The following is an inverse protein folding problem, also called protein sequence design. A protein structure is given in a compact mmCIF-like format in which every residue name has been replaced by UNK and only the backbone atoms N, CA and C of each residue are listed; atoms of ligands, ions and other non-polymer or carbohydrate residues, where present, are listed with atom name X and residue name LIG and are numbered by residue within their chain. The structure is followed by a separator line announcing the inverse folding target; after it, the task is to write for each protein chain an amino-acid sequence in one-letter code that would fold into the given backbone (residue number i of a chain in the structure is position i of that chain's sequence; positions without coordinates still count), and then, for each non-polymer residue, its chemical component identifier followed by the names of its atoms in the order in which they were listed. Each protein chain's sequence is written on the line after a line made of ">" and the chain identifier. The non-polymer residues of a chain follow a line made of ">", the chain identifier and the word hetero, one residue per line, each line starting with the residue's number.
data_IF_253701535104
#
_entry.id   IF_253701535104
#
_cell.length_a   1.000
_cell.length_b   1.000
_cell.length_c   1.000
_cell.angle_alpha   90.00
_cell.angle_beta   90.00
_cell.angle_gamma   90.00
#
_symmetry.space_group_name_H-M   'P 1'
#
loop_
_entity.id
_entity.type
_entity.pdbx_description
1 polymer ?
#
# COMPACT_ATOMS: atom_id res chain seq x y z
N UNK A 1 14.44 18.31 12.73
CA UNK A 1 14.67 18.07 11.26
C UNK A 1 13.74 17.04 11.61
N UNK A 2 12.54 17.18 11.05
CA UNK A 2 11.87 15.88 11.37
C UNK A 2 12.23 14.99 10.24
N UNK A 3 12.36 13.49 10.98
CA UNK A 3 12.51 12.69 10.00
C UNK A 3 10.74 12.81 8.91
N UNK A 4 10.52 12.79 7.81
CA UNK A 4 9.77 13.10 6.71
C UNK A 4 9.41 11.48 6.71
N UNK A 5 8.03 11.06 7.68
CA UNK A 5 7.29 9.87 7.87
C UNK A 5 7.16 10.17 6.41
N UNK A 6 7.29 9.20 5.61
CA UNK A 6 6.94 8.49 4.13
C UNK A 6 5.60 7.40 4.80
N UNK A 7 4.49 7.90 4.74
CA UNK A 7 3.08 6.87 4.99
C UNK A 7 2.23 7.11 3.96
N UNK A 8 2.46 8.08 2.70
CA UNK A 8 1.41 8.10 1.82
C UNK A 8 1.37 6.97 0.82
N UNK A 9 0.48 6.99 -0.14
CA UNK A 9 0.28 5.62 -1.22
C UNK A 9 1.62 5.45 -1.98
N UNK A 10 1.94 6.45 -2.48
CA UNK A 10 3.06 6.53 -3.52
C UNK A 10 4.26 5.92 -2.99
N UNK A 11 5.01 6.12 -1.90
CA UNK A 11 5.46 5.61 -1.30
C UNK A 11 5.80 3.74 -0.66
N UNK A 12 4.48 3.62 -0.30
CA UNK A 12 3.79 2.46 -0.07
C UNK A 12 3.92 1.28 -1.24
N UNK A 13 3.62 1.87 -2.94
CA UNK A 13 3.23 1.49 -3.54
C UNK A 13 5.20 0.93 -4.30
N UNK A 14 6.21 1.90 -4.10
CA UNK A 14 7.27 1.45 -4.66
C UNK A 14 8.10 0.68 -3.77
N UNK A 15 7.60 0.74 -2.65
CA UNK A 15 8.03 -0.78 -1.97
C UNK A 15 7.74 -1.75 -2.11
N UNK A 16 5.94 -1.73 -2.41
CA UNK A 16 5.17 -2.93 -2.68
C UNK A 16 6.06 -3.54 -4.01
N UNK A 17 6.76 -3.31 -4.75
CA UNK A 17 7.62 -3.53 -5.71
C UNK A 17 8.68 -3.67 -6.26
N UNK A 18 9.63 -3.62 -4.89
CA UNK A 18 10.93 -4.04 -4.39
C UNK A 18 11.26 -5.25 -4.25
N UNK A 19 10.23 -5.91 -3.74
CA UNK A 19 10.76 -7.30 -3.18
C UNK A 19 9.42 -8.24 -3.40
N UNK A 20 9.28 -9.31 -3.25
CA UNK A 20 8.47 -10.24 -3.19
C UNK A 20 7.72 -10.50 -1.85
N UNK A 21 6.46 -10.12 -1.47
CA UNK A 21 6.20 -9.65 0.01
C UNK A 21 4.88 -11.44 0.24
N UNK A 22 5.55 -11.78 1.42
CA UNK A 22 4.85 -12.94 1.74
C UNK A 22 3.25 -12.41 1.77
N UNK A 23 2.94 -11.27 2.69
CA UNK A 23 1.76 -10.42 2.72
C UNK A 23 2.16 -9.05 3.00
N UNK A 24 0.74 -8.04 2.08
CA UNK A 24 1.15 -6.24 2.47
C UNK A 24 -0.02 -5.91 3.43
N UNK A 25 -0.24 -5.22 4.38
CA UNK A 25 -1.49 -5.24 5.22
C UNK A 25 -0.99 -3.47 4.66
N UNK A 26 -2.57 -3.23 4.21
CA UNK A 26 -2.26 -1.81 3.67
C UNK A 26 -3.59 -0.94 5.02
N UNK A 27 -3.24 0.22 5.38
CA UNK A 27 -4.12 1.11 5.78
C UNK A 27 -5.30 1.50 4.75
N UNK A 28 -7.32 1.46 4.76
CA UNK A 28 -7.59 1.86 3.50
C UNK A 28 -7.12 3.82 3.65
N UNK A 29 -6.87 4.58 5.01
CA UNK A 29 -6.66 6.27 5.44
C UNK A 29 -5.40 5.86 5.05
N UNK A 30 -5.12 6.61 3.85
CA UNK A 30 -3.80 7.11 3.98
C UNK A 30 -4.06 8.61 3.07
N UNK A 31 -2.89 9.28 3.83
CA UNK A 31 -2.43 10.70 3.32
C UNK A 31 -2.79 10.88 1.91
N UNK A 32 -3.43 12.04 1.25
CA UNK A 32 -3.11 12.51 0.17
C UNK A 32 -4.01 12.03 -0.58
N UNK A 33 -4.33 11.89 -2.20
CA UNK A 33 -5.39 11.33 -2.71
C UNK A 33 -5.69 10.41 -3.21
N UNK A 34 -4.28 9.02 -2.84
CA UNK A 34 -4.90 7.59 -2.85
C UNK A 34 -4.48 6.96 -1.61
N UNK A 35 -5.62 5.99 -1.89
CA UNK A 35 -5.95 5.84 -0.48
C UNK A 35 -5.31 3.83 -0.57
N UNK A 36 -5.61 2.90 0.43
CA UNK A 36 -5.18 1.90 0.36
C UNK A 36 -6.01 0.72 -0.58
N UNK A 37 -6.79 0.97 -1.10
CA UNK A 37 -8.16 0.17 -1.94
C UNK A 37 -7.43 1.04 -3.43
N UNK A 38 -6.79 2.03 -3.74
CA UNK A 38 -6.29 2.49 -5.31
C UNK A 38 -5.04 1.35 -5.56
N UNK A 39 -3.88 1.33 -4.26
CA UNK A 39 -2.85 0.17 -4.39
C UNK A 39 -3.14 -1.05 -4.27
N UNK A 40 -4.46 -1.68 -3.73
CA UNK A 40 -4.47 -3.12 -3.80
C UNK A 40 -5.10 -3.05 -5.48
N UNK A 41 -6.05 -2.11 -5.83
CA UNK A 41 -6.41 -2.38 -7.35
C UNK A 41 -5.40 -2.74 -8.49
N UNK A 42 -4.26 -1.58 -8.27
CA UNK A 42 -2.79 -1.61 -9.36
C UNK A 42 -2.10 -3.08 -9.17
N UNK A 43 -1.99 -3.13 -8.02
CA UNK A 43 -1.56 -4.53 -7.63
C UNK A 43 -2.26 -5.84 -7.85
N UNK A 44 -3.65 -5.96 -8.07
CA UNK A 44 -4.29 -7.13 -8.56
C UNK A 44 -4.39 -6.92 -10.15
N UNK A 45 -4.23 -6.17 -11.17
CA UNK A 45 -4.50 -5.41 -12.46
C UNK A 45 -2.84 -6.01 -12.84
N UNK A 46 -2.40 -5.93 -12.41
CA UNK A 46 -0.96 -6.62 -12.64
C UNK A 46 -0.92 -8.02 -12.53
N UNK A 47 -1.80 -8.64 -11.95
CA UNK A 47 -1.68 -9.93 -11.55
C UNK A 47 -0.66 -10.89 -9.98
N UNK A 48 -0.20 -9.67 -9.38
CA UNK A 48 0.50 -9.80 -8.08
C UNK A 48 0.00 -10.82 -7.03
N UNK A 49 0.45 -12.05 -7.10
CA UNK A 49 0.09 -13.16 -5.84
C UNK A 49 -0.01 -13.03 -4.39
N UNK A 50 0.34 -11.77 -4.15
CA UNK A 50 1.15 -11.60 -2.91
C UNK A 50 -0.49 -11.28 -2.53
N UNK A 51 -0.22 -11.93 -0.73
CA UNK A 51 -1.90 -12.00 0.31
C UNK A 51 -1.51 -10.45 0.10
N UNK A 52 -3.12 -10.18 -0.05
CA UNK A 52 -3.27 -8.34 0.14
C UNK A 52 -4.09 -8.28 1.60
N UNK A 53 -4.15 -7.92 2.61
CA UNK A 53 -5.35 -7.50 3.70
C UNK A 53 -5.32 -5.98 4.17
N UNK A 54 -6.36 -5.34 3.59
CA UNK A 54 -6.83 -4.03 4.42
C UNK A 54 -7.45 -3.98 5.78
N UNK A 55 -6.43 -2.96 5.95
CA UNK A 55 -7.28 -2.33 7.81
C UNK A 55 -7.90 -1.77 7.52
N UNK A 56 -9.56 -1.21 7.71
CA UNK A 56 -10.45 -0.43 8.14
C UNK A 56 -10.58 -0.38 9.81
N UNK A 57 -10.82 0.90 10.13
CA UNK A 57 -11.17 1.44 11.07
C UNK A 57 -12.52 0.91 11.25
N UNK A 58 -12.53 -0.04 12.89
CA UNK A 58 -13.96 -0.26 13.32
C UNK A 58 -14.59 0.72 13.86
#
# INVERSE_FOLDING_TARGET
>A
MGVGRNYDAVYGMAVAHETQWDEIVLDRMLPGELDGLDILSAMRTRGEATSLSVRSAA
#
